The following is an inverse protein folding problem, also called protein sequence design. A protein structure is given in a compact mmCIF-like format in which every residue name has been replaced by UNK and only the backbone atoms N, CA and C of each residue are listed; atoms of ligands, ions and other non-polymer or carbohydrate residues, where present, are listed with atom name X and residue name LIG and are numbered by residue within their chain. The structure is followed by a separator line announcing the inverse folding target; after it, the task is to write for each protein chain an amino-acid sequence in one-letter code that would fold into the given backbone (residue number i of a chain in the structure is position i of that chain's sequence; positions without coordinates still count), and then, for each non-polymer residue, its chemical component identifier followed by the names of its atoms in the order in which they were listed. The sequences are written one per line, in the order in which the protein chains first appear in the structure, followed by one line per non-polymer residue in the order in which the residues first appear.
data_IF_853746363740
#
_entry.id   IF_853746363740
#
_cell.length_a   1.000
_cell.length_b   1.000
_cell.length_c   1.000
_cell.angle_alpha   90.00
_cell.angle_beta   90.00
_cell.angle_gamma   90.00
#
_symmetry.space_group_name_H-M   'P 1'
#
loop_
_entity.id
_entity.type
_entity.pdbx_description
1 polymer ?
#
# COMPACT_ATOMS: atom_id res chain seq x y z
N UNK A 1 -60.70 10.08 -51.48
CA UNK A 1 -60.62 11.54 -50.78
C UNK A 1 -61.37 10.93 -49.25
N UNK A 2 -60.58 10.84 -48.62
CA UNK A 2 -58.84 11.18 -48.41
C UNK A 2 -58.91 11.18 -46.71
N UNK A 3 -58.13 10.80 -46.15
CA UNK A 3 -58.17 11.07 -44.82
C UNK A 3 -56.99 9.59 -43.85
N UNK A 4 -55.75 10.38 -43.82
CA UNK A 4 -54.69 9.34 -43.29
C UNK A 4 -54.92 10.11 -41.87
N UNK A 5 -55.19 9.33 -40.83
CA UNK A 5 -55.14 9.63 -39.54
C UNK A 5 -53.43 8.93 -38.86
N UNK A 6 -52.59 10.74 -39.00
CA UNK A 6 -51.52 9.97 -38.48
C UNK A 6 -51.27 9.60 -36.87
N UNK A 7 -50.84 8.29 -36.69
CA UNK A 7 -50.14 7.58 -35.35
C UNK A 7 -49.48 8.80 -34.77
N UNK A 8 -49.86 9.64 -34.03
CA UNK A 8 -48.97 10.21 -33.30
C UNK A 8 -47.84 9.85 -32.44
N UNK A 9 -46.97 8.88 -32.16
CA UNK A 9 -45.73 8.77 -31.65
C UNK A 9 -45.33 10.02 -30.31
N UNK A 10 -45.99 9.27 -29.25
CA UNK A 10 -46.12 10.09 -27.87
C UNK A 10 -44.55 9.93 -27.69
N UNK A 11 -43.69 10.65 -28.05
CA UNK A 11 -42.23 10.39 -27.08
C UNK A 11 -42.43 10.59 -25.57
N UNK A 12 -42.88 9.78 -25.11
CA UNK A 12 -42.57 9.93 -23.72
C UNK A 12 -41.13 10.17 -23.39
N UNK A 13 -41.06 11.62 -22.75
CA UNK A 13 -39.80 11.48 -22.25
C UNK A 13 -39.59 10.87 -21.06
N UNK A 14 -38.97 9.47 -20.56
CA UNK A 14 -38.83 8.70 -19.35
C UNK A 14 -38.59 9.63 -18.46
N UNK A 15 -39.57 10.46 -17.83
CA UNK A 15 -38.95 11.09 -16.32
C UNK A 15 -38.34 9.87 -15.59
N UNK A 16 -36.98 10.93 -15.61
CA UNK A 16 -36.44 10.11 -14.05
C UNK A 16 -36.54 10.05 -12.99
N UNK A 17 -38.40 10.16 -12.58
CA UNK A 17 -38.87 9.92 -11.27
C UNK A 17 -38.55 9.06 -10.45
N UNK A 18 -38.24 7.97 -10.80
CA UNK A 18 -37.36 6.93 -9.95
C UNK A 18 -35.86 7.65 -9.08
N UNK A 19 -35.60 7.98 -9.65
CA UNK A 19 -34.62 8.94 -8.98
C UNK A 19 -34.26 10.16 -7.61
N UNK A 20 -35.75 10.50 -7.99
CA UNK A 20 -36.36 11.94 -7.45
C UNK A 20 -37.52 12.00 -6.18
N UNK A 21 -38.58 11.01 -6.55
CA UNK A 21 -40.04 11.48 -6.55
C UNK A 21 -40.33 9.91 -5.39
N UNK A 22 -40.45 9.18 -5.51
CA UNK A 22 -40.33 8.12 -5.11
C UNK A 22 -40.10 7.15 -3.93
N UNK A 23 -39.94 7.50 -2.80
CA UNK A 23 -39.51 7.08 -0.98
C UNK A 23 -40.43 6.04 -0.76
N UNK A 24 -41.52 6.03 -1.79
CA UNK A 24 -42.97 4.51 -1.45
C UNK A 24 -42.63 3.48 -2.84
N UNK A 25 -41.56 2.64 -2.41
CA UNK A 25 -41.83 1.25 -3.94
C UNK A 25 -43.46 1.18 -4.21
N UNK A 26 -43.57 0.92 -5.42
CA UNK A 26 -44.25 0.33 -6.31
C UNK A 26 -45.25 -0.68 -5.85
N UNK A 27 -46.44 -1.16 -5.32
CA UNK A 27 -47.00 -1.96 -4.30
C UNK A 27 -47.18 -3.41 -5.84
N UNK A 28 -47.50 -3.27 -6.80
CA UNK A 28 -47.43 -3.60 -7.97
C UNK A 28 -45.95 -3.75 -8.26
N UNK A 29 -46.17 -5.27 -8.80
CA UNK A 29 -44.39 -5.55 -9.14
C UNK A 29 -44.51 -5.26 -10.58
N UNK A 30 -43.62 -4.34 -11.66
CA UNK A 30 -43.84 -4.26 -13.19
C UNK A 30 -42.84 -5.34 -13.62
N UNK A 31 -43.24 -5.79 -14.78
CA UNK A 31 -41.98 -6.87 -15.43
C UNK A 31 -40.80 -5.51 -15.95
N UNK A 32 -40.02 -5.67 -15.93
CA UNK A 32 -38.73 -5.28 -15.74
C UNK A 32 -37.91 -5.86 -17.64
N UNK A 33 -38.06 -5.04 -18.75
CA UNK A 33 -37.82 -5.81 -19.90
C UNK A 33 -36.49 -6.68 -19.64
N UNK A 34 -36.08 -7.68 -20.36
CA UNK A 34 -34.82 -8.74 -20.02
C UNK A 34 -34.68 -9.07 -18.69
N UNK A 35 -35.42 -9.00 -17.91
CA UNK A 35 -35.51 -9.66 -16.65
C UNK A 35 -36.71 -10.89 -16.53
N UNK A 36 -36.40 -11.80 -16.35
CA UNK A 36 -37.04 -13.28 -16.14
C UNK A 36 -37.29 -12.79 -14.26
N UNK A 37 -38.92 -13.38 -14.43
CA UNK A 37 -39.24 -13.56 -12.95
C UNK A 37 -38.36 -14.29 -11.90
N UNK A 38 -38.29 -15.63 -12.63
CA UNK A 38 -37.49 -16.35 -11.64
C UNK A 38 -35.88 -15.50 -11.28
N UNK A 39 -35.15 -14.71 -12.25
CA UNK A 39 -34.64 -14.18 -11.48
C UNK A 39 -34.50 -12.63 -10.22
N UNK A 40 -35.34 -12.17 -10.88
CA UNK A 40 -36.71 -11.48 -9.86
C UNK A 40 -36.23 -12.30 -8.35
N UNK A 41 -36.68 -13.25 -8.79
CA UNK A 41 -37.76 -14.03 -7.08
C UNK A 41 -35.72 -14.52 -6.77
N UNK A 42 -35.08 -14.86 -7.49
CA UNK A 42 -33.52 -15.09 -6.75
C UNK A 42 -33.00 -14.02 -6.29
N UNK A 43 -32.67 -13.31 -6.96
CA UNK A 43 -32.59 -11.71 -6.32
C UNK A 43 -33.11 -11.57 -4.20
N UNK A 44 -34.58 -11.34 -4.43
CA UNK A 44 -35.32 -11.14 -3.38
C UNK A 44 -34.83 -12.24 -2.39
N UNK A 45 -34.60 -13.51 -2.91
CA UNK A 45 -34.17 -14.56 -1.82
C UNK A 45 -32.52 -13.85 -1.16
N UNK A 46 -31.78 -13.50 -2.23
CA UNK A 46 -30.49 -13.28 -1.99
C UNK A 46 -30.16 -11.85 -0.61
N UNK A 47 -31.25 -10.86 -1.35
CA UNK A 47 -31.34 -9.35 -0.25
C UNK A 47 -32.17 -10.04 0.83
N UNK A 48 -32.93 -10.94 0.94
CA UNK A 48 -33.47 -11.46 2.29
C UNK A 48 -32.41 -12.30 2.79
N UNK A 49 -31.98 -13.37 2.16
CA UNK A 49 -30.53 -13.90 3.17
C UNK A 49 -29.80 -13.55 3.64
N UNK A 50 -29.61 -12.00 2.99
CA UNK A 50 -28.18 -11.25 3.64
C UNK A 50 -28.76 -9.96 4.67
N UNK A 51 -30.26 -10.09 4.56
CA UNK A 51 -30.98 -9.71 5.54
C UNK A 51 -30.40 -10.25 6.75
N UNK A 52 -31.25 -10.80 6.53
CA UNK A 52 -31.49 -12.06 7.50
C UNK A 52 -29.73 -12.48 8.34
N UNK A 53 -28.83 -12.87 8.22
CA UNK A 53 -27.27 -12.35 8.25
C UNK A 53 -27.15 -11.20 8.78
N UNK A 54 -27.26 -10.05 8.32
CA UNK A 54 -27.32 -8.95 8.81
C UNK A 54 -27.72 -8.62 10.16
N UNK A 55 -29.19 -9.64 10.06
CA UNK A 55 -29.85 -9.53 11.77
C UNK A 55 -29.27 -10.44 12.78
N UNK A 56 -28.87 -11.64 12.22
CA UNK A 56 -28.13 -12.73 12.97
C UNK A 56 -27.16 -12.01 13.26
N UNK A 57 -26.13 -11.55 12.67
CA UNK A 57 -24.75 -10.54 13.22
C UNK A 57 -25.03 -9.48 14.01
N UNK A 58 -26.19 -9.10 13.96
CA UNK A 58 -26.58 -7.61 14.91
C UNK A 58 -26.93 -8.41 16.28
N UNK A 59 -27.62 -9.35 16.66
CA UNK A 59 -28.22 -9.93 17.53
C UNK A 59 -26.99 -10.91 18.17
N UNK A 60 -26.10 -11.31 17.41
CA UNK A 60 -25.07 -12.14 17.89
C UNK A 60 -24.00 -10.88 18.69
N UNK A 61 -23.82 -9.47 18.08
CA UNK A 61 -23.10 -8.53 18.67
C UNK A 61 -23.40 -7.24 19.45
N UNK A 62 -25.18 -7.85 20.16
CA UNK A 62 -25.49 -6.59 20.83
C UNK A 62 -27.11 -7.27 21.20
N UNK A 63 -27.08 -7.91 22.60
CA UNK A 63 -28.76 -8.68 23.28
C UNK A 63 -29.29 -7.32 23.32
N UNK A 64 -30.37 -7.82 23.19
CA UNK A 64 -31.70 -6.96 22.84
C UNK A 64 -32.12 -6.56 24.21
N UNK A 65 -32.04 -5.53 24.39
CA UNK A 65 -32.21 -4.31 25.36
C UNK A 65 -31.99 -2.75 25.10
N UNK A 66 -31.23 -2.47 24.19
CA UNK A 66 -30.86 -1.37 24.14
C UNK A 66 -31.43 -0.36 23.12
N UNK A 67 -32.90 -0.41 22.90
CA UNK A 67 -33.51 0.05 22.03
C UNK A 67 -34.22 1.47 22.92
N UNK A 68 -34.22 1.74 24.07
CA UNK A 68 -34.84 3.20 24.91
C UNK A 68 -33.53 3.92 25.10
N UNK A 69 -32.27 3.61 25.32
CA UNK A 69 -31.01 4.15 25.73
C UNK A 69 -30.34 5.68 24.40
N UNK A 70 -30.56 6.62 25.12
CA UNK A 70 -29.79 7.27 23.93
C UNK A 70 -28.23 7.14 23.92
N UNK A 71 -28.03 7.11 22.43
CA UNK A 71 -26.86 6.49 21.67
C UNK A 71 -25.64 6.45 22.32
N UNK A 72 -25.04 4.98 22.91
CA UNK A 72 -23.93 5.37 23.42
C UNK A 72 -22.54 5.71 22.38
N UNK A 73 -22.28 6.77 22.65
CA UNK A 73 -20.83 7.03 21.60
C UNK A 73 -20.57 5.77 21.24
N UNK A 74 -20.13 5.75 20.56
CA UNK A 74 -19.28 4.21 20.08
C UNK A 74 -18.18 4.68 20.54
N UNK A 75 -17.52 4.16 21.99
CA UNK A 75 -16.57 4.17 22.22
C UNK A 75 -15.44 3.67 20.73
N UNK A 76 -14.55 5.08 20.02
CA UNK A 76 -14.14 4.29 18.82
C UNK A 76 -13.01 2.91 18.83
N UNK A 77 -13.96 1.76 18.45
CA UNK A 77 -13.29 0.86 18.07
C UNK A 77 -11.61 0.99 17.26
N UNK A 78 -10.93 1.22 17.73
CA UNK A 78 -9.47 1.28 17.61
C UNK A 78 -9.38 0.84 16.08
N UNK A 79 -9.33 0.98 15.12
CA UNK A 79 -9.58 1.04 13.83
C UNK A 79 -8.26 -0.18 13.32
N UNK A 80 -7.25 -0.07 14.28
CA UNK A 80 -5.95 -0.07 14.62
C UNK A 80 -5.88 -1.49 14.81
N UNK A 81 -7.03 -2.28 16.08
CA UNK A 81 -7.08 -2.73 16.72
C UNK A 81 -7.49 -4.19 15.69
N UNK A 82 -7.70 -4.53 14.94
CA UNK A 82 -8.07 -5.61 13.64
C UNK A 82 -6.44 -5.49 13.15
N UNK A 83 -5.81 -6.55 13.60
CA UNK A 83 -4.41 -7.25 13.38
C UNK A 83 -4.61 -8.37 12.55
N UNK A 84 -3.54 -8.34 11.55
CA UNK A 84 -3.95 -9.33 10.29
C UNK A 84 -3.09 -10.67 10.83
N UNK A 85 -4.19 -11.37 11.26
CA UNK A 85 -3.70 -13.13 11.76
C UNK A 85 -1.93 -13.61 11.19
N UNK A 86 -1.96 -13.20 9.97
CA UNK A 86 -0.32 -13.52 9.51
C UNK A 86 0.50 -12.92 10.02
N UNK A 87 0.20 -11.26 10.35
CA UNK A 87 1.21 -10.62 11.01
C UNK A 87 1.38 -11.31 12.72
N UNK A 88 0.55 -11.70 13.17
CA UNK A 88 0.47 -12.25 14.29
C UNK A 88 1.32 -13.41 14.25
N UNK A 89 1.17 -14.45 13.25
CA UNK A 89 1.55 -15.83 13.11
C UNK A 89 3.38 -15.32 12.74
N UNK A 90 3.49 -14.60 11.79
CA UNK A 90 5.28 -14.19 11.82
C UNK A 90 5.99 -13.89 13.12
N UNK A 91 5.42 -12.60 13.98
CA UNK A 91 5.88 -12.06 14.99
C UNK A 91 5.90 -13.45 16.35
N UNK A 92 5.25 -14.04 16.27
CA UNK A 92 5.33 -15.25 17.29
C UNK A 92 6.41 -16.00 16.58
N UNK A 93 6.88 -16.48 15.48
CA UNK A 93 7.82 -17.28 14.69
C UNK A 93 9.08 -16.45 14.92
N UNK A 94 8.99 -15.24 14.46
CA UNK A 94 9.97 -14.12 14.78
C UNK A 94 10.63 -14.50 16.70
N UNK A 95 9.58 -14.28 17.29
CA UNK A 95 10.14 -14.19 18.43
C UNK A 95 10.18 -15.33 19.04
N UNK A 96 10.21 -17.04 18.76
CA UNK A 96 11.05 -17.80 19.08
C UNK A 96 11.98 -18.40 18.64
N UNK A 97 12.23 -17.87 17.10
CA UNK A 97 13.89 -17.92 16.68
C UNK A 97 14.82 -17.36 17.66
N UNK A 98 14.52 -15.14 17.89
CA UNK A 98 14.95 -14.88 18.51
C UNK A 98 15.30 -15.34 20.42
N UNK A 99 14.29 -16.09 20.08
CA UNK A 99 14.60 -16.97 21.80
C UNK A 99 15.70 -17.76 21.56
N UNK A 100 15.16 -18.74 20.24
CA UNK A 100 16.79 -19.95 20.22
C UNK A 100 17.47 -19.37 20.01
N UNK A 101 17.80 -18.08 19.21
CA UNK A 101 19.42 -17.56 19.44
C UNK A 101 19.48 -16.90 20.97
N UNK A 102 18.84 -16.63 21.04
CA UNK A 102 19.42 -16.20 22.89
C UNK A 102 19.77 -17.80 23.94
N UNK A 103 19.15 -18.51 23.62
CA UNK A 103 19.13 -19.83 24.62
C UNK A 103 20.80 -19.89 24.41
N UNK A 104 21.61 -19.87 23.49
CA UNK A 104 23.26 -19.24 23.40
C UNK A 104 24.19 -20.10 23.56
N UNK A 105 23.50 -21.45 24.01
CA UNK A 105 24.25 -22.55 24.25
C UNK A 105 25.43 -23.23 23.42
N UNK A 106 25.26 -22.92 22.37
CA UNK A 106 25.89 -23.48 21.09
C UNK A 106 27.30 -22.10 21.02
N UNK A 107 26.58 -20.74 21.45
CA UNK A 107 27.51 -19.73 21.27
C UNK A 107 28.27 -20.18 23.45
N UNK A 108 28.17 -20.14 24.22
CA UNK A 108 28.54 -20.47 24.98
C UNK A 108 29.62 -21.63 25.57
N UNK A 109 29.26 -22.66 24.61
CA UNK A 109 30.18 -24.07 24.26
C UNK A 109 30.96 -23.66 23.43
N UNK A 110 31.34 -22.90 22.82
CA UNK A 110 32.29 -22.44 21.47
C UNK A 110 32.95 -21.70 22.44
N UNK A 111 32.83 -20.82 23.45
CA UNK A 111 33.31 -19.67 23.66
C UNK A 111 34.28 -20.46 24.91
N UNK A 112 33.83 -21.64 25.80
CA UNK A 112 34.46 -22.31 26.52
C UNK A 112 35.23 -23.40 25.85
N UNK A 113 35.22 -23.50 24.60
CA UNK A 113 36.33 -24.63 24.02
C UNK A 113 37.38 -23.67 23.70
N UNK A 114 37.26 -22.42 23.05
CA UNK A 114 37.92 -21.09 22.85
C UNK A 114 38.84 -20.75 24.43
N UNK A 115 38.25 -20.65 25.06
CA UNK A 115 38.99 -20.31 26.50
C UNK A 115 39.65 -21.02 27.30
N UNK A 116 38.98 -22.48 26.90
CA UNK A 116 40.14 -23.72 27.69
C UNK A 116 41.01 -23.89 26.78
N UNK A 117 41.01 -22.87 25.58
CA UNK A 117 42.90 -23.72 24.37
C UNK A 117 43.38 -22.10 24.12
N UNK A 118 42.81 -21.05 24.92
CA UNK A 118 43.91 -20.07 25.39
C UNK A 118 44.62 -20.36 27.07
N UNK A 119 43.43 -20.77 27.78
CA UNK A 119 44.24 -20.98 28.41
C UNK A 119 45.07 -22.19 28.67
N UNK A 120 45.28 -23.55 27.89
CA UNK A 120 46.31 -24.46 27.45
C UNK A 120 47.51 -23.89 26.28
N UNK A 121 47.28 -22.54 25.54
CA UNK A 121 48.07 -21.98 25.46
C UNK A 121 48.88 -21.16 26.81
N UNK A 122 48.34 -20.67 27.48
CA UNK A 122 48.76 -19.48 28.52
C UNK A 122 49.74 -20.10 29.53
N UNK A 123 49.46 -21.68 29.82
CA UNK A 123 50.35 -22.19 30.53
C UNK A 123 51.23 -23.05 29.57
N UNK A 124 51.47 -22.90 28.41
CA UNK A 124 52.46 -24.02 27.75
C UNK A 124 52.00 -25.03 28.25
N UNK A 125 50.90 -26.05 28.62
CA UNK A 125 50.86 -27.81 27.88
C UNK A 125 49.97 -27.76 26.86
N UNK A 126 50.51 -27.30 25.45
CA UNK A 126 49.93 -27.91 24.71
C UNK A 126 51.19 -28.65 24.14
N UNK A 127 51.32 -29.54 24.01
CA UNK A 127 51.80 -30.37 23.21
C UNK A 127 52.55 -30.39 22.11
N UNK A 128 53.50 -29.86 21.53
CA UNK A 128 54.28 -29.48 20.16
C UNK A 128 53.75 -29.83 19.17
N UNK A 129 52.99 -31.48 19.79
CA UNK A 129 52.29 -32.38 18.44
C UNK A 129 50.83 -31.83 18.23
N UNK A 130 50.17 -31.64 19.31
CA UNK A 130 48.60 -31.64 19.08
C UNK A 130 48.68 -30.17 18.35
N UNK A 131 49.51 -29.53 18.61
CA UNK A 131 49.14 -27.94 18.25
C UNK A 131 50.03 -27.65 16.34
N UNK A 132 50.83 -28.58 16.14
CA UNK A 132 51.36 -28.67 15.10
C UNK A 132 50.35 -29.53 13.75
N UNK A 133 49.70 -30.54 14.34
CA UNK A 133 48.98 -31.17 13.61
C UNK A 133 47.25 -30.59 12.85
N UNK A 134 46.59 -29.90 13.97
CA UNK A 134 45.45 -29.54 14.46
C UNK A 134 45.34 -28.22 14.00
N UNK A 135 46.92 -27.00 14.27
CA UNK A 135 46.16 -25.64 14.05
C UNK A 135 46.81 -24.90 13.10
N UNK A 136 48.23 -25.59 12.58
CA UNK A 136 48.89 -25.36 11.42
C UNK A 136 48.31 -25.47 10.28
N UNK A 137 48.74 -24.89 8.98
CA UNK A 137 48.22 -24.76 8.00
C UNK A 137 49.04 -25.39 7.08
N UNK A 138 48.56 -26.73 6.42
CA UNK A 138 49.74 -27.71 5.45
C UNK A 138 49.59 -26.63 4.17
N UNK A 139 50.39 -25.51 3.97
CA UNK A 139 50.28 -25.05 2.67
C UNK A 139 50.43 -25.88 1.50
N UNK A 140 50.76 -26.84 1.00
CA UNK A 140 50.90 -28.01 -0.19
C UNK A 140 49.83 -28.63 0.01
N UNK A 141 49.27 -29.17 0.85
CA UNK A 141 48.32 -30.24 0.81
C UNK A 141 46.68 -28.99 0.27
N UNK A 142 47.16 -27.63 0.87
CA UNK A 142 45.90 -26.37 0.49
C UNK A 142 45.98 -26.14 -0.70
N UNK A 143 47.05 -26.40 -1.64
CA UNK A 143 46.83 -26.17 -3.36
C UNK A 143 46.12 -27.73 -4.24
N UNK A 144 46.15 -28.56 -3.75
CA UNK A 144 46.00 -30.02 -3.82
C UNK A 144 44.46 -30.44 -3.86
N UNK A 145 44.07 -30.15 -2.87
CA UNK A 145 42.88 -31.06 -2.40
C UNK A 145 41.42 -29.83 -2.68
N UNK A 146 41.38 -29.37 -3.55
CA UNK A 146 40.36 -28.44 -3.96
C UNK A 146 39.14 -29.24 -4.65
N UNK A 147 39.40 -30.56 -4.90
CA UNK A 147 39.11 -31.85 -5.71
C UNK A 147 38.07 -32.20 -4.94
N UNK A 148 38.44 -33.20 -4.07
CA UNK A 148 37.44 -34.21 -3.35
C UNK A 148 37.70 -34.31 -1.87
N UNK A 149 36.53 -34.30 -0.92
CA UNK A 149 36.64 -34.70 0.22
C UNK A 149 37.43 -33.88 1.24
N UNK A 150 36.51 -32.86 1.96
CA UNK A 150 36.65 -32.62 3.32
C UNK A 150 35.85 -31.50 3.44
N UNK A 151 34.35 -30.96 4.08
CA UNK A 151 33.53 -30.30 4.32
C UNK A 151 34.26 -29.51 5.91
N UNK A 152 34.89 -28.34 5.86
CA UNK A 152 35.06 -27.53 7.03
C UNK A 152 33.91 -27.18 7.47
N UNK A 153 33.50 -26.54 8.95
CA UNK A 153 32.89 -26.20 9.34
C UNK A 153 32.53 -24.87 8.89
N UNK A 154 31.47 -24.31 7.73
CA UNK A 154 31.46 -22.66 8.20
C UNK A 154 30.88 -22.09 9.15
N UNK A 155 32.14 -21.33 9.58
CA UNK A 155 32.97 -20.61 10.64
C UNK A 155 32.58 -19.21 9.67
N UNK A 156 31.43 -18.29 9.39
CA UNK A 156 31.51 -17.19 9.05
C UNK A 156 32.63 -16.29 9.86
N UNK A 157 33.58 -15.14 9.21
CA UNK A 157 33.92 -13.77 9.53
C UNK A 157 34.41 -13.34 9.00
N UNK A 158 35.22 -12.29 7.97
CA UNK A 158 36.10 -11.58 8.81
C UNK A 158 37.44 -12.04 7.22
N UNK A 159 37.19 -10.64 6.29
CA UNK A 159 38.37 -10.28 5.68
C UNK A 159 38.22 -8.86 5.55
N UNK A 160 37.88 -8.35 6.11
CA UNK A 160 38.55 -6.47 5.87
C UNK A 160 40.04 -6.27 5.17
N UNK A 161 39.98 -6.28 4.23
CA UNK A 161 41.36 -6.24 3.50
C UNK A 161 42.02 -4.57 3.57
N UNK A 162 42.90 -3.91 4.05
CA UNK A 162 43.46 -2.89 3.58
C UNK A 162 43.73 -2.88 2.45
N UNK A 163 43.81 -1.77 1.87
CA UNK A 163 44.18 -1.24 0.58
C UNK A 163 45.76 -1.11 0.22
N UNK A 164 46.59 -1.61 -0.86
CA UNK A 164 47.55 -1.34 -1.65
C UNK A 164 47.54 0.52 -1.82
N UNK A 165 48.17 1.48 -1.69
CA UNK A 165 48.37 2.58 -2.32
C UNK A 165 49.38 2.86 -3.82
N UNK A 166 49.38 3.20 -4.51
CA UNK A 166 49.90 3.93 -5.36
C UNK A 166 50.24 2.90 -6.75
N UNK A 167 49.72 3.73 -7.76
CA UNK A 167 49.73 4.47 -9.13
C UNK A 167 48.78 5.35 -10.22
N UNK A 168 48.86 6.91 -9.72
CA UNK A 168 48.45 7.44 -10.54
C UNK A 168 48.48 7.55 -11.68
N UNK A 169 47.43 7.59 -12.74
CA UNK A 169 47.38 8.14 -13.95
C UNK A 169 46.08 8.43 -14.38
N UNK A 170 45.85 9.96 -15.14
CA UNK A 170 44.74 10.96 -15.41
C UNK A 170 43.16 10.34 -16.04
N UNK A 171 42.06 10.66 -15.48
CA UNK A 171 41.18 10.18 -16.57
C UNK A 171 39.98 10.68 -15.91
N UNK A 172 39.14 12.04 -16.10
CA UNK A 172 38.10 12.42 -15.72
C UNK A 172 37.04 10.75 -15.79
N UNK A 173 37.15 10.31 -15.01
CA UNK A 173 35.10 9.52 -14.69
C UNK A 173 34.37 9.70 -13.55
N UNK A 174 33.66 10.54 -12.98
CA UNK A 174 32.88 9.99 -11.70
C UNK A 174 32.15 9.56 -11.80
N UNK A 175 31.64 8.26 -11.45
CA UNK A 175 30.63 7.51 -11.83
C UNK A 175 30.39 6.33 -11.06
N UNK A 176 31.54 5.23 -11.40
CA UNK A 176 31.55 3.64 -11.28
C UNK A 176 32.29 3.49 -9.92
N UNK A 177 31.54 3.93 -8.79
CA UNK A 177 31.80 3.02 -7.62
C UNK A 177 30.41 2.39 -7.55
N UNK A 178 29.23 2.21 -7.97
CA UNK A 178 28.55 0.96 -8.11
C UNK A 178 28.34 -0.41 -8.89
N UNK A 179 29.77 -0.39 -9.45
CA UNK A 179 29.60 -1.85 -10.48
C UNK A 179 30.73 -3.02 -10.09
N UNK A 180 30.23 -2.99 -8.51
CA UNK A 180 31.31 -3.97 -8.11
C UNK A 180 30.47 -4.85 -7.83
N UNK A 181 30.68 -6.15 -9.12
CA UNK A 181 29.80 -7.05 -8.74
C UNK A 181 29.96 -7.77 -8.01
N UNK A 182 29.64 -8.42 -6.66
CA UNK A 182 29.62 -9.50 -5.70
C UNK A 182 29.31 -10.52 -6.45
N UNK A 183 30.49 -11.42 -7.13
CA UNK A 183 30.82 -12.58 -7.57
C UNK A 183 30.56 -13.78 -6.95
N UNK A 184 29.39 -13.51 -5.85
CA UNK A 184 29.71 -14.59 -4.76
C UNK A 184 28.90 -15.72 -5.73
N UNK A 185 29.73 -17.09 -5.20
CA UNK A 185 29.61 -18.02 -6.11
C UNK A 185 27.90 -18.73 -5.62
N UNK A 186 26.69 -19.20 -6.50
CA UNK A 186 25.88 -19.59 -6.27
C UNK A 186 24.24 -19.04 -7.17
N UNK A 187 24.61 -17.33 -8.48
CA UNK A 187 23.28 -17.32 -8.88
C UNK A 187 23.51 -17.09 -10.56
N UNK A 188 23.22 -18.74 -10.99
CA UNK A 188 22.92 -19.53 -12.05
C UNK A 188 21.69 -20.04 -11.87
N UNK A 189 20.61 -19.12 -11.48
CA UNK A 189 18.93 -19.41 -11.54
C UNK A 189 19.22 -18.09 -11.93
N UNK A 190 18.44 -18.01 -13.07
CA UNK A 190 17.17 -17.08 -13.71
C UNK A 190 17.68 -15.29 -13.85
N UNK A 191 18.66 -15.55 -14.68
CA UNK A 191 18.88 -13.93 -15.14
C UNK A 191 17.74 -13.63 -16.32
N UNK A 192 17.12 -14.40 -16.82
CA UNK A 192 15.26 -13.83 -17.08
C UNK A 192 14.29 -13.30 -15.91
N UNK A 193 14.81 -13.44 -14.84
CA UNK A 193 14.21 -12.88 -13.65
C UNK A 193 14.56 -11.55 -13.26
N UNK A 194 16.03 -11.54 -13.11
CA UNK A 194 16.19 -9.94 -12.77
C UNK A 194 16.01 -8.87 -14.07
N UNK A 195 15.78 -9.24 -15.16
CA UNK A 195 15.33 -8.35 -16.50
C UNK A 195 13.78 -8.16 -16.27
N UNK A 196 13.06 -8.80 -15.66
CA UNK A 196 11.71 -8.85 -15.46
C UNK A 196 11.76 -8.11 -13.90
N UNK A 197 12.31 -8.30 -12.99
CA UNK A 197 12.37 -7.25 -11.74
C UNK A 197 12.54 -5.82 -12.33
N UNK A 198 13.68 -5.83 -12.78
CA UNK A 198 14.44 -4.58 -12.90
C UNK A 198 13.23 -3.28 -13.87
N UNK A 199 12.56 -4.35 -14.91
CA UNK A 199 11.24 -3.88 -15.77
C UNK A 199 10.32 -3.29 -14.87
N UNK A 200 9.65 -4.27 -13.91
CA UNK A 200 8.65 -3.73 -13.04
C UNK A 200 9.17 -2.94 -11.99
N UNK A 201 9.79 -2.81 -11.71
CA UNK A 201 10.85 -1.64 -10.93
C UNK A 201 10.45 -0.13 -11.14
N UNK A 202 11.24 -0.37 -12.80
CA UNK A 202 10.92 0.90 -13.21
C UNK A 202 9.95 1.20 -13.81
N UNK A 203 8.79 0.30 -14.09
CA UNK A 203 7.18 0.69 -14.52
C UNK A 203 7.12 0.90 -13.05
N UNK A 204 6.78 0.64 -11.94
CA UNK A 204 6.53 1.13 -10.60
C UNK A 204 6.36 2.63 -10.58
N UNK A 205 8.31 3.03 -10.68
CA UNK A 205 8.72 4.26 -10.08
C UNK A 205 7.73 5.51 -11.33
N UNK A 206 7.34 4.84 -12.76
CA UNK A 206 6.92 5.69 -13.62
C UNK A 206 5.71 6.01 -13.68
N UNK A 207 4.77 4.68 -12.63
CA UNK A 207 3.11 4.98 -12.68
C UNK A 207 3.09 5.92 -11.28
N UNK A 208 3.99 6.09 -10.37
CA UNK A 208 4.17 6.59 -9.19
C UNK A 208 4.11 8.02 -9.67
N UNK A 209 5.40 8.32 -10.50
CA UNK A 209 5.33 9.69 -10.82
C UNK A 209 4.63 10.12 -11.69
N UNK A 210 3.31 9.41 -12.45
CA UNK A 210 2.32 9.96 -13.19
C UNK A 210 1.51 10.25 -12.44
N UNK A 211 1.21 9.16 -10.95
CA UNK A 211 0.12 9.42 -10.29
C UNK A 211 0.28 10.69 -9.51
N UNK A 212 1.78 10.99 -9.28
CA UNK A 212 2.06 12.21 -8.34
C UNK A 212 1.61 13.58 -9.39
N UNK A 213 2.15 13.56 -10.83
CA UNK A 213 1.26 14.27 -11.16
C UNK A 213 0.32 14.93 -12.03
N UNK A 214 -0.43 13.72 -11.75
CA UNK A 214 -2.10 13.81 -12.20
C UNK A 214 -2.58 14.50 -10.85
N UNK A 215 -2.22 13.62 -9.49
CA UNK A 215 -2.24 14.68 -8.27
C UNK A 215 -2.33 16.10 -7.94
N UNK A 216 -0.70 16.53 -8.45
CA UNK A 216 -0.98 17.98 -8.80
C UNK A 216 -1.61 18.91 -9.65
N UNK A 217 -1.92 18.53 -11.11
CA UNK A 217 -2.61 18.72 -11.86
C UNK A 217 -4.34 18.98 -11.42
N UNK A 218 -5.17 18.13 -11.26
CA UNK A 218 -6.35 18.20 -9.75
C UNK A 218 -6.21 19.09 -8.87
N UNK A 219 -4.96 19.35 -8.25
CA UNK A 219 -4.94 20.37 -7.43
C UNK A 219 -4.86 21.39 -7.95
N UNK A 220 -4.22 21.59 -9.02
CA UNK A 220 -4.51 22.96 -9.95
C UNK A 220 -5.76 23.53 -10.69
N UNK A 221 -6.52 22.58 -10.97
CA UNK A 221 -7.60 22.73 -11.47
C UNK A 221 -8.57 22.81 -10.39
N UNK A 222 -8.05 22.46 -9.19
CA UNK A 222 -9.12 22.79 -7.98
C UNK A 222 -9.27 24.15 -7.89
N UNK A 223 -7.90 24.95 -7.48
CA UNK A 223 -7.31 25.88 -6.96
C UNK A 223 -7.76 26.77 -8.62
N UNK A 224 -7.77 26.95 -9.37
CA UNK A 224 -8.74 27.68 -10.36
C UNK A 224 -10.00 27.84 -10.59
N UNK A 225 -10.27 26.27 -10.24
CA UNK A 225 -12.41 26.81 -10.23
C UNK A 225 -12.07 27.56 -9.01
N UNK A 226 -11.86 27.52 -7.85
CA UNK A 226 -12.15 27.73 -6.58
C UNK A 226 -11.25 30.05 -7.11
N UNK A 227 -10.53 29.95 -7.97
CA UNK A 227 -10.02 31.67 -8.39
C UNK A 227 -10.90 31.95 -9.12
N UNK A 228 -11.47 31.00 -10.30
CA UNK A 228 -12.68 31.34 -11.03
C UNK A 228 -14.07 32.14 -10.13
N UNK A 229 -14.27 30.96 -8.98
CA UNK A 229 -15.59 31.32 -8.57
C UNK A 229 -15.23 33.06 -7.48
N UNK A 230 -14.31 33.05 -6.89
CA UNK A 230 -13.80 34.24 -6.74
C UNK A 230 -13.81 35.47 -7.06
N UNK A 231 -13.45 34.98 -8.54
CA UNK A 231 -13.57 36.39 -9.60
C UNK A 231 -14.97 36.82 -9.80
N UNK A 232 -15.61 35.31 -10.01
CA UNK A 232 -17.30 35.45 -10.72
C UNK A 232 -17.78 36.24 -9.41
N UNK A 233 -17.87 36.05 -8.06
CA UNK A 233 -18.23 36.76 -6.84
C UNK A 233 -18.14 38.17 -6.78
N UNK A 234 -16.48 38.26 -6.90
CA UNK A 234 -16.26 39.96 -7.26
C UNK A 234 -16.92 40.17 -8.13
N UNK A 235 -16.90 39.89 -9.75
CA UNK A 235 -17.35 40.82 -10.36
C UNK A 235 -19.56 40.82 -10.48
N UNK A 236 -19.95 39.78 -9.71
CA UNK A 236 -21.38 40.33 -9.16
C UNK A 236 -21.79 41.09 -8.10
N UNK A 237 -20.62 40.88 -7.35
CA UNK A 237 -20.83 42.39 -6.29
C UNK A 237 -20.78 43.45 -6.69
N UNK A 238 -19.30 43.52 -7.77
CA UNK A 238 -19.76 45.60 -8.28
C UNK A 238 -20.62 45.41 -9.34
N UNK A 239 -21.08 44.17 -10.25
CA UNK A 239 -22.31 44.76 -10.95
C UNK A 239 -23.79 45.12 -9.77
N UNK A 240 -23.85 44.45 -8.47
CA UNK A 240 -24.74 45.18 -7.76
C UNK A 240 -24.55 46.08 -6.96
N UNK A 241 -23.36 46.71 -6.65
CA UNK A 241 -23.12 48.22 -6.37
C UNK A 241 -23.34 49.09 -7.14
N UNK A 242 -23.37 49.10 -8.72
CA UNK A 242 -23.58 49.56 -9.49
C UNK A 242 -25.15 49.97 -10.01
N UNK A 243 -25.68 48.77 -9.73
CA UNK A 243 -27.57 49.15 -10.24
C UNK A 243 -27.95 49.78 -8.90
N UNK A 244 -27.30 49.01 -7.64
CA UNK A 244 -27.73 50.21 -6.58
C UNK A 244 -27.48 51.84 -6.85
N UNK A 245 -26.13 52.24 -7.49
CA UNK A 245 -26.05 53.49 -7.52
C UNK A 245 -27.03 53.85 -8.89
N UNK A 246 -27.34 53.32 -9.73
CA UNK A 246 -28.44 53.41 -10.95
C UNK A 246 -29.53 53.54 -10.61
N UNK A 247 -30.01 52.72 -9.65
CA UNK A 247 -31.42 52.90 -8.79
C UNK A 247 -31.72 54.20 -8.01
N UNK A 248 -30.85 54.45 -7.23
CA UNK A 248 -30.28 55.99 -6.52
C UNK A 248 -30.62 57.21 -7.68
N UNK A 249 -30.10 56.73 -8.37
CA UNK A 249 -29.92 58.03 -9.48
C UNK A 249 -30.98 58.21 -10.36
N UNK A 250 -31.98 57.06 -10.75
CA UNK A 250 -33.11 56.99 -10.87
C UNK A 250 -34.56 57.52 -10.34
N UNK A 251 -34.40 57.33 -8.48
CA UNK A 251 -34.98 57.59 -8.24
C UNK A 251 -34.65 59.35 -7.53
N UNK A 252 -33.81 60.36 -8.06
CA UNK A 252 -33.35 61.22 -7.53
C UNK A 252 -34.15 61.81 -8.81
N UNK A 253 -34.19 60.88 -10.09
CA UNK A 253 -34.59 61.84 -11.23
C UNK A 253 -35.98 61.80 -11.22
N UNK A 254 -36.75 61.18 -11.14
CA UNK A 254 -37.99 60.92 -10.93
C UNK A 254 -38.51 62.24 -10.05
N UNK A 255 -39.26 63.15 -11.10
CA UNK A 255 -39.79 64.13 -10.26
C UNK A 255 -40.98 63.92 -9.39
N UNK A 256 -41.32 65.01 -8.29
CA UNK A 256 -42.50 65.19 -7.85
C UNK A 256 -43.41 65.24 -8.94
N UNK A 257 -44.76 64.31 -9.11
CA UNK A 257 -45.71 64.58 -9.71
C UNK A 257 -46.69 64.03 -8.38
N UNK A 258 -47.35 64.96 -7.82
CA UNK A 258 -48.09 64.91 -7.14
C UNK A 258 -48.18 65.85 -5.65
N UNK A 259 -48.79 67.22 -5.42
CA UNK A 259 -50.67 67.57 -6.10
C UNK A 259 -50.33 69.24 -5.96
#
# INVERSE_FOLDING_TARGET
MGGEEETKKRVVVESLGWITESSIMPKKHRAIEGVGPSSIMELKAQLYKSQEEAKLTKDFTGSDAQYHRAKERIAAKDSFAAKNSGVEGRAFKDKLELKAVKDGAVSYAALEKKAQLYEKLARGELSDEEAEEKYCVDFFRKGVEHGDDLQPPRTSNSSVSAPPEDLKADGEDDGSLFSTKFAGLGRAVETADISQHVRMVREVHQEVNQAREKATELKQRRQEQATNRREKLKQAYLRKQLEKLKAQQQQQQQPQQQD
#
